data_IF_319029468901
#
_entry.id   IF_319029468901
#
_cell.length_a   1.000
_cell.length_b   1.000
_cell.length_c   1.000
_cell.angle_alpha   90.00
_cell.angle_beta   90.00
_cell.angle_gamma   90.00
#
_symmetry.space_group_name_H-M   'P 1'
#
loop_
_entity.id
_entity.type
_entity.pdbx_description
1 polymer ?
#
# COMPACT_ATOMS: atom_id res chain seq x y z
N UNK A 1 30.32 -24.31 -11.58
CA UNK A 1 28.89 -24.27 -10.46
C UNK A 1 27.76 -23.71 -11.97
N UNK A 2 26.91 -24.92 -11.72
CA UNK A 2 25.87 -24.31 -12.79
C UNK A 2 24.56 -23.31 -12.01
N UNK A 3 23.91 -23.15 -12.92
CA UNK A 3 22.62 -22.22 -12.30
C UNK A 3 22.22 -23.05 -11.43
N UNK A 4 21.58 -24.10 -11.57
CA UNK A 4 20.87 -25.02 -10.35
C UNK A 4 21.58 -25.11 -8.90
N UNK A 5 22.60 -24.56 -9.06
CA UNK A 5 23.50 -24.89 -7.94
C UNK A 5 23.56 -23.66 -7.10
N UNK A 6 23.90 -22.74 -7.99
CA UNK A 6 23.45 -20.94 -7.52
C UNK A 6 22.05 -20.84 -7.10
N UNK A 7 20.86 -21.32 -7.46
CA UNK A 7 19.84 -21.05 -7.09
C UNK A 7 19.32 -21.47 -6.27
N UNK A 8 18.66 -20.29 -5.02
CA UNK A 8 17.95 -20.89 -3.70
C UNK A 8 16.76 -22.33 -3.98
N UNK A 9 17.04 -23.66 -3.34
CA UNK A 9 15.96 -24.65 -3.67
C UNK A 9 14.39 -24.95 -3.54
N UNK A 10 14.50 -23.46 -3.19
CA UNK A 10 12.77 -23.54 -3.12
C UNK A 10 12.20 -22.77 -4.59
N UNK A 11 13.23 -22.16 -5.09
CA UNK A 11 13.44 -21.22 -6.33
C UNK A 11 13.62 -21.90 -7.59
N UNK A 12 14.17 -22.82 -7.58
CA UNK A 12 14.37 -23.97 -8.77
C UNK A 12 13.65 -24.35 -9.68
N UNK A 13 12.68 -24.86 -9.30
CA UNK A 13 11.46 -25.70 -9.42
C UNK A 13 10.81 -24.33 -10.74
N UNK A 14 10.66 -23.74 -10.51
CA UNK A 14 9.61 -22.69 -11.04
C UNK A 14 10.78 -21.75 -12.02
N UNK A 15 11.59 -21.75 -12.09
CA UNK A 15 13.04 -21.50 -12.98
C UNK A 15 12.94 -22.51 -13.82
N UNK A 16 13.15 -24.16 -13.74
CA UNK A 16 13.26 -24.80 -14.46
C UNK A 16 12.39 -25.42 -15.45
N UNK A 17 11.34 -24.79 -14.64
CA UNK A 17 9.54 -25.00 -15.50
C UNK A 17 9.31 -23.84 -16.63
N UNK A 18 9.84 -22.64 -16.07
CA UNK A 18 10.15 -21.62 -17.61
C UNK A 18 11.06 -21.60 -18.48
N UNK A 19 11.92 -22.69 -17.69
CA UNK A 19 12.91 -22.90 -18.71
C UNK A 19 12.79 -23.70 -19.55
N UNK A 20 12.00 -25.05 -19.55
CA UNK A 20 11.43 -26.04 -20.42
C UNK A 20 10.41 -25.40 -21.33
N UNK A 21 9.48 -24.65 -20.99
CA UNK A 21 8.51 -23.79 -21.87
C UNK A 21 9.23 -22.86 -22.97
N UNK A 22 10.28 -22.45 -22.43
CA UNK A 22 11.32 -21.76 -23.50
C UNK A 22 12.13 -22.62 -24.30
N UNK A 23 12.59 -23.70 -23.54
CA UNK A 23 12.96 -24.89 -25.38
C UNK A 23 12.16 -25.49 -25.48
N UNK A 24 11.03 -25.58 -25.33
CA UNK A 24 9.89 -26.42 -26.36
C UNK A 24 8.87 -25.26 -26.99
N UNK A 25 9.49 -23.95 -27.01
CA UNK A 25 8.84 -22.96 -28.18
C UNK A 25 7.41 -22.36 -27.51
N UNK A 26 7.04 -22.91 -26.20
CA UNK A 26 5.81 -22.51 -25.98
C UNK A 26 5.77 -20.80 -25.68
N UNK A 27 6.70 -20.30 -25.22
CA UNK A 27 7.14 -19.16 -24.77
C UNK A 27 8.66 -18.44 -25.51
N UNK A 28 8.99 -17.15 -25.68
CA UNK A 28 10.60 -16.70 -26.20
C UNK A 28 11.01 -16.11 -25.21
N UNK A 29 10.53 -15.44 -23.89
CA UNK A 29 11.03 -15.18 -23.01
C UNK A 29 10.19 -15.29 -21.84
N UNK A 30 11.01 -15.44 -20.62
CA UNK A 30 10.99 -15.52 -19.09
C UNK A 30 11.40 -13.93 -18.63
N UNK A 31 10.69 -13.90 -16.89
CA UNK A 31 11.43 -13.24 -15.90
C UNK A 31 10.56 -13.80 -14.87
N UNK A 32 11.59 -13.63 -14.04
CA UNK A 32 11.20 -14.09 -12.58
C UNK A 32 12.46 -13.72 -11.51
N UNK A 33 11.49 -13.22 -9.98
CA UNK A 33 12.18 -12.84 -9.06
C UNK A 33 13.08 -14.09 -8.42
N UNK A 34 14.23 -14.29 -8.08
CA UNK A 34 15.09 -15.41 -7.65
C UNK A 34 15.75 -15.16 -6.50
N UNK A 35 15.77 -15.94 -5.81
CA UNK A 35 16.99 -16.16 -4.90
C UNK A 35 18.39 -16.77 -5.16
N UNK A 36 19.64 -15.92 -5.44
CA UNK A 36 21.21 -16.99 -5.84
C UNK A 36 21.94 -16.72 -4.41
N UNK A 37 22.89 -18.14 -4.19
CA UNK A 37 23.58 -17.96 -3.30
C UNK A 37 24.74 -17.22 -3.97
N UNK A 38 25.58 -16.16 -3.15
CA UNK A 38 26.60 -15.31 -3.12
C UNK A 38 27.56 -16.52 -3.14
N UNK A 39 29.20 -16.07 -3.72
CA UNK A 39 30.33 -17.02 -2.90
C UNK A 39 30.58 -17.26 -1.91
N UNK A 40 30.54 -15.94 -1.23
CA UNK A 40 30.63 -16.20 0.85
C UNK A 40 29.46 -16.61 0.82
N UNK A 41 27.90 -17.76 0.26
CA UNK A 41 27.10 -18.30 1.44
C UNK A 41 26.01 -17.83 1.23
N UNK A 42 26.03 -15.97 1.06
CA UNK A 42 24.83 -15.29 1.25
C UNK A 42 23.86 -15.60 0.57
N UNK A 43 22.78 -14.99 0.67
CA UNK A 43 21.70 -15.16 -0.07
C UNK A 43 21.32 -13.58 -0.67
N UNK A 44 21.29 -13.68 -1.85
CA UNK A 44 20.83 -12.86 -2.76
C UNK A 44 19.65 -12.42 -3.86
N UNK A 45 18.27 -11.46 -3.64
CA UNK A 45 17.32 -11.32 -4.57
C UNK A 45 18.01 -10.97 -5.92
N UNK A 46 17.66 -11.53 -7.22
CA UNK A 46 18.03 -10.86 -7.92
C UNK A 46 17.02 -11.28 -9.04
N UNK A 47 16.76 -10.31 -10.33
CA UNK A 47 15.71 -10.09 -11.82
C UNK A 47 16.44 -11.22 -12.33
N UNK A 48 15.98 -12.12 -12.44
CA UNK A 48 16.19 -12.92 -13.80
C UNK A 48 15.11 -12.41 -14.78
N UNK A 49 15.62 -12.75 -16.25
CA UNK A 49 15.15 -12.51 -17.25
C UNK A 49 15.84 -13.10 -18.55
N UNK A 50 15.39 -14.03 -19.04
CA UNK A 50 15.87 -15.46 -20.19
C UNK A 50 15.13 -15.15 -21.58
N UNK A 51 15.92 -15.01 -22.60
CA UNK A 51 15.14 -15.18 -24.26
C UNK A 51 16.14 -15.93 -24.60
N UNK A 52 15.79 -16.86 -25.90
CA UNK A 52 16.05 -17.63 -26.80
C UNK A 52 16.14 -16.87 -27.88
N UNK A 53 17.29 -17.30 -28.62
CA UNK A 53 17.63 -17.20 -30.01
C UNK A 53 17.53 -18.66 -30.66
N UNK A 54 16.97 -18.46 -31.93
CA UNK A 54 16.61 -19.60 -32.31
C UNK A 54 17.87 -19.70 -33.63
N UNK A 55 17.90 -21.12 -34.19
CA UNK A 55 17.87 -21.47 -35.59
C UNK A 55 16.78 -20.85 -36.80
N UNK A 56 17.05 -21.51 -37.65
CA UNK A 56 15.86 -20.44 -39.14
C UNK A 56 14.63 -22.35 -38.33
N UNK A 57 15.37 -23.32 -38.55
CA UNK A 57 14.51 -24.55 -38.11
C UNK A 57 13.70 -24.52 -36.89
N UNK A 58 13.68 -22.92 -35.83
CA UNK A 58 13.51 -23.16 -35.06
C UNK A 58 13.91 -23.70 -33.58
N UNK A 59 15.22 -24.49 -34.13
CA UNK A 59 15.75 -25.33 -32.91
C UNK A 59 16.39 -23.99 -31.69
N UNK A 60 16.87 -24.34 -30.50
CA UNK A 60 17.52 -23.46 -29.49
C UNK A 60 18.60 -22.79 -30.02
N UNK A 61 19.51 -21.61 -30.30
CA UNK A 61 20.94 -21.79 -30.78
C UNK A 61 21.51 -21.90 -29.37
N UNK A 62 21.02 -20.57 -28.49
CA UNK A 62 21.64 -20.13 -27.65
C UNK A 62 20.61 -19.15 -26.61
N UNK A 63 20.76 -19.23 -25.17
CA UNK A 63 20.15 -18.84 -24.19
C UNK A 63 20.52 -17.13 -23.85
N UNK A 64 20.40 -15.93 -23.98
CA UNK A 64 20.38 -14.66 -23.10
C UNK A 64 19.86 -14.78 -21.88
N UNK A 65 20.84 -14.75 -20.85
CA UNK A 65 20.19 -14.33 -19.19
C UNK A 65 20.70 -13.07 -18.78
N UNK A 66 19.72 -12.30 -18.55
CA UNK A 66 19.44 -10.99 -17.85
C UNK A 66 20.00 -11.03 -15.96
N UNK A 67 21.12 -10.68 -15.17
CA UNK A 67 20.52 -10.96 -14.02
C UNK A 67 20.49 -9.50 -13.52
N UNK A 68 19.58 -8.75 -12.60
CA UNK A 68 19.71 -7.96 -12.17
C UNK A 68 19.50 -7.65 -10.26
N UNK A 69 20.69 -7.16 -9.57
CA UNK A 69 20.59 -7.31 -8.30
C UNK A 69 19.11 -6.45 -7.79
N UNK A 70 18.29 -6.88 -7.52
CA UNK A 70 17.33 -6.42 -6.33
C UNK A 70 17.28 -6.40 -5.01
N UNK A 71 18.01 -6.80 -4.17
CA UNK A 71 18.45 -6.90 -3.07
C UNK A 71 17.84 -5.60 -2.08
N UNK A 72 18.44 -4.60 -2.71
CA UNK A 72 18.12 -3.12 -2.02
C UNK A 72 16.51 -3.15 -2.36
N UNK A 73 15.93 -3.56 -3.51
CA UNK A 73 14.20 -2.86 -3.59
C UNK A 73 13.32 -4.15 -2.55
N UNK A 74 14.17 -4.99 -2.60
CA UNK A 74 13.14 -6.68 -1.64
C UNK A 74 13.57 -5.88 0.17
N UNK A 75 14.71 -5.32 0.05
CA UNK A 75 15.16 -5.03 1.21
C UNK A 75 14.27 -3.68 1.83
N UNK A 76 13.94 -2.30 0.66
CA UNK A 76 13.26 -1.46 0.76
C UNK A 76 11.50 -1.93 1.14
N UNK A 77 10.65 -3.15 0.38
CA UNK A 77 9.64 -3.74 0.32
C UNK A 77 9.19 -3.70 1.37
N UNK A 78 10.34 -4.75 2.53
CA UNK A 78 9.96 -5.70 3.61
C UNK A 78 9.86 -4.52 4.91
N UNK A 79 10.91 -3.45 4.78
CA UNK A 79 11.21 -2.37 5.98
C UNK A 79 9.60 -1.74 5.79
N UNK A 80 9.12 -1.29 4.66
CA UNK A 80 7.63 -0.70 4.26
C UNK A 80 6.70 -1.46 4.71
N UNK A 81 6.65 -2.74 4.65
CA UNK A 81 5.45 -3.60 4.51
C UNK A 81 5.60 -3.80 6.24
N UNK A 82 6.42 -3.85 7.33
CA UNK A 82 6.74 -3.86 8.37
C UNK A 82 6.01 -3.23 9.07
N UNK A 83 6.69 -1.91 8.41
CA UNK A 83 6.56 -0.51 8.72
C UNK A 83 4.84 -0.08 9.12
N UNK A 84 4.10 -0.37 8.05
CA UNK A 84 3.06 -0.71 8.10
C UNK A 84 2.34 -1.54 8.33
N UNK A 85 2.49 -2.75 8.94
CA UNK A 85 1.75 -3.83 9.83
C UNK A 85 2.17 -3.21 11.27
N UNK A 86 3.11 -2.43 11.74
CA UNK A 86 3.14 -1.60 13.12
C UNK A 86 2.34 -1.28 13.47
N UNK A 87 2.21 0.19 12.19
CA UNK A 87 1.18 0.91 11.75
C UNK A 87 -0.04 0.60 12.74
N UNK A 88 -0.19 -0.37 11.27
CA UNK A 88 -2.18 -1.08 11.75
C UNK A 88 -1.70 -2.04 12.87
N UNK A 89 -1.10 -2.17 13.44
CA UNK A 89 -1.83 -3.12 14.76
C UNK A 89 -1.48 -1.95 16.20
N UNK A 90 -0.50 -0.63 15.88
CA UNK A 90 -0.59 0.62 17.13
C UNK A 90 -2.24 0.71 16.61
N UNK A 91 -2.50 1.07 15.64
CA UNK A 91 -4.12 1.34 15.73
C UNK A 91 -5.02 1.18 16.02
N UNK A 92 -5.03 -0.59 15.64
CA UNK A 92 -6.00 -1.61 16.26
C UNK A 92 -6.32 -1.57 17.76
N UNK A 93 -4.57 -1.22 18.40
CA UNK A 93 -4.90 -1.52 19.92
C UNK A 93 -5.45 -0.29 20.55
N UNK A 94 -4.92 0.94 19.83
CA UNK A 94 -5.31 2.05 20.34
C UNK A 94 -6.65 2.38 20.20
N UNK A 95 -7.35 1.54 19.32
CA UNK A 95 -9.14 1.34 18.76
C UNK A 95 -9.08 2.98 17.99
N UNK A 96 -8.25 3.51 17.50
CA UNK A 96 -8.01 4.54 16.29
C UNK A 96 -8.40 4.31 15.01
N UNK A 97 -9.13 5.20 14.44
CA UNK A 97 -9.86 5.08 13.59
C UNK A 97 -8.98 6.00 12.38
N UNK A 98 -8.48 5.63 11.08
CA UNK A 98 -8.06 6.95 10.26
C UNK A 98 -8.71 7.50 9.24
N UNK A 99 -8.50 8.51 8.68
CA UNK A 99 -9.49 9.11 7.90
C UNK A 99 -8.33 10.16 6.81
N UNK A 100 -9.05 10.33 5.76
CA UNK A 100 -7.95 10.75 4.36
C UNK A 100 -9.61 11.85 3.62
N UNK A 101 -8.94 13.21 3.38
CA UNK A 101 -10.26 14.08 2.61
C UNK A 101 -8.80 14.46 1.61
N UNK A 102 -9.14 14.18 0.19
CA UNK A 102 -8.71 14.87 -0.46
C UNK A 102 -9.40 16.02 -0.81
N UNK A 103 -8.75 17.50 -1.06
CA UNK A 103 -10.13 18.16 -1.36
C UNK A 103 -10.43 18.82 -2.64
N UNK A 104 -9.50 18.23 -3.68
CA UNK A 104 -9.55 17.72 -5.13
C UNK A 104 -9.09 16.59 -5.60
N UNK A 105 -9.81 15.50 -5.39
CA UNK A 105 -11.28 15.90 -6.06
C UNK A 105 -12.41 15.70 -4.96
N UNK A 106 -12.53 15.91 -4.08
CA UNK A 106 -13.44 15.82 -2.70
C UNK A 106 -13.86 14.36 -2.16
N UNK A 107 -12.59 13.64 -2.16
CA UNK A 107 -13.13 11.88 -1.35
C UNK A 107 -12.49 12.24 -0.66
N UNK A 108 -13.16 11.29 0.32
CA UNK A 108 -12.84 10.96 1.41
C UNK A 108 -13.13 9.52 1.77
N UNK A 109 -11.71 9.23 2.11
CA UNK A 109 -11.33 7.61 2.70
C UNK A 109 -11.39 7.11 4.51
N UNK A 110 -12.11 6.00 4.52
CA UNK A 110 -12.02 5.67 5.65
C UNK A 110 -11.21 4.42 6.16
N UNK A 111 -10.74 3.87 7.28
CA UNK A 111 -10.15 2.74 7.40
C UNK A 111 -10.89 1.53 7.95
N UNK A 112 -11.20 0.62 8.59
CA UNK A 112 -11.83 0.01 8.66
C UNK A 112 -12.33 0.14 10.04
N UNK A 113 -11.65 0.90 10.78
CA UNK A 113 -11.50 1.53 12.45
C UNK A 113 -12.68 2.66 12.69
N UNK A 114 -12.47 3.27 11.21
CA UNK A 114 -13.36 4.50 11.00
C UNK A 114 -15.34 3.85 10.85
N UNK A 115 -15.44 3.44 10.07
CA UNK A 115 -16.76 2.21 9.84
C UNK A 115 -17.20 1.26 11.08
N UNK A 116 -15.94 0.64 11.56
CA UNK A 116 -16.67 0.35 13.15
C UNK A 116 -17.14 1.41 13.97
N UNK A 117 -16.45 2.71 13.93
CA UNK A 117 -16.78 3.71 14.93
C UNK A 117 -18.07 3.85 14.61
N UNK A 118 -18.49 4.68 13.78
CA UNK A 118 -19.42 4.98 13.04
C UNK A 118 -20.69 4.30 12.50
N UNK A 119 -20.45 3.21 12.92
CA UNK A 119 -21.54 1.68 12.71
C UNK A 119 -22.04 1.74 11.15
N UNK A 120 -20.56 2.25 10.22
CA UNK A 120 -21.66 2.01 9.14
C UNK A 120 -20.70 0.55 7.90
N UNK A 121 -21.97 0.56 7.48
CA UNK A 121 -20.99 -0.55 6.64
C UNK A 121 -19.93 -0.21 5.85
N UNK A 122 -18.68 -1.12 5.30
CA UNK A 122 -18.05 -0.53 4.63
C UNK A 122 -17.87 -0.63 3.15
N UNK A 123 -19.00 -0.85 2.48
CA UNK A 123 -19.54 -0.48 0.90
C UNK A 123 -19.76 0.91 0.81
N UNK A 124 -20.31 1.66 2.05
CA UNK A 124 -21.06 3.10 1.85
C UNK A 124 -19.62 4.10 1.61
N UNK A 125 -19.63 4.37 0.38
CA UNK A 125 -18.59 5.57 0.17
C UNK A 125 -18.81 7.36 1.18
N UNK A 126 -17.79 6.97 2.11
CA UNK A 126 -17.48 8.53 3.18
C UNK A 126 -17.69 9.77 2.10
N UNK A 127 -18.95 10.65 2.65
CA UNK A 127 -18.64 11.97 2.41
C UNK A 127 -18.98 12.49 3.24
N UNK A 128 -18.60 14.02 3.06
CA UNK A 128 -18.95 15.20 4.05
C UNK A 128 -19.74 15.04 4.48
N UNK A 129 -21.11 14.86 3.82
CA UNK A 129 -22.20 15.04 4.06
C UNK A 129 -23.36 13.66 5.37
N UNK A 130 -22.21 12.32 4.89
CA UNK A 130 -22.17 11.66 5.80
C UNK A 130 -21.50 11.21 7.35
N UNK A 131 -20.63 12.22 6.92
CA UNK A 131 -19.77 12.59 8.38
C UNK A 131 -20.62 13.74 9.57
N UNK A 132 -21.04 14.93 8.76
CA UNK A 132 -21.92 15.30 9.13
C UNK A 132 -23.47 15.48 9.88
N UNK A 133 -23.84 14.35 8.75
CA UNK A 133 -24.98 13.65 9.55
C UNK A 133 -25.11 12.79 10.86
N UNK A 134 -24.25 12.31 10.97
CA UNK A 134 -23.82 11.09 12.25
C UNK A 134 -23.64 11.98 13.23
N UNK A 135 -23.00 13.20 13.14
CA UNK A 135 -22.97 14.09 14.32
C UNK A 135 -24.46 14.78 15.17
N UNK A 136 -24.60 14.70 16.26
CA UNK A 136 -25.53 15.44 17.08
C UNK A 136 -25.60 16.70 16.08
N UNK A 137 -26.48 17.64 16.15
CA UNK A 137 -26.75 18.75 15.78
C UNK A 137 -26.60 20.04 16.97
N UNK A 138 -26.13 19.97 17.52
CA UNK A 138 -25.09 20.54 18.58
C UNK A 138 -23.99 20.82 18.50
N UNK A 139 -23.42 19.76 17.66
CA UNK A 139 -21.90 19.90 17.49
C UNK A 139 -21.94 20.58 15.97
N UNK A 140 -22.76 20.47 15.48
CA UNK A 140 -22.46 20.46 13.75
C UNK A 140 -21.36 22.20 13.21
N UNK A 141 -22.34 22.93 14.05
CA UNK A 141 -21.84 24.36 13.60
C UNK A 141 -20.40 24.67 14.01
N UNK A 142 -19.98 24.41 15.46
CA UNK A 142 -18.49 23.97 16.15
C UNK A 142 -17.68 23.23 15.21
N UNK A 143 -18.18 22.19 14.68
CA UNK A 143 -16.86 20.94 13.40
C UNK A 143 -17.13 22.64 12.52
N UNK A 144 -18.22 22.91 11.91
CA UNK A 144 -17.48 23.71 10.41
C UNK A 144 -16.90 24.78 10.59
N UNK A 145 -16.91 25.36 11.99
CA UNK A 145 -16.31 26.26 11.90
C UNK A 145 -14.68 26.06 12.28
N UNK A 146 -14.45 24.93 13.03
CA UNK A 146 -13.31 24.35 12.89
C UNK A 146 -11.94 23.87 12.23
N UNK A 147 -13.03 23.19 11.28
CA UNK A 147 -12.86 22.66 9.58
C UNK A 147 -12.62 24.43 8.87
N UNK A 148 -13.57 25.07 8.62
CA UNK A 148 -13.22 26.06 8.33
C UNK A 148 -11.77 27.23 8.89
N UNK A 149 -11.25 26.99 10.02
CA UNK A 149 -10.66 27.61 10.24
C UNK A 149 -9.14 26.70 10.08
N UNK A 150 -8.77 25.34 10.07
CA UNK A 150 -7.68 24.67 10.16
C UNK A 150 -7.52 24.98 8.50
N UNK A 151 -8.47 24.64 7.45
CA UNK A 151 -8.03 25.15 5.73
C UNK A 151 -7.43 26.28 5.53
N UNK A 152 -8.15 27.29 6.66
CA UNK A 152 -7.46 28.85 6.12
C UNK A 152 -6.63 29.35 7.13
N UNK A 153 -6.36 29.17 8.28
CA UNK A 153 -5.69 29.72 9.43
C UNK A 153 -4.26 28.86 9.54
N UNK A 154 -3.85 27.99 8.76
CA UNK A 154 -2.83 26.95 9.35
C UNK A 154 -2.38 26.50 10.34
N UNK A 155 -4.13 25.77 11.21
CA UNK A 155 -3.76 25.27 12.47
C UNK A 155 -4.24 24.00 12.43
N UNK A 156 -3.48 23.02 13.11
CA UNK A 156 -4.21 21.20 12.99
C UNK A 156 -5.65 21.47 13.33
N UNK A 157 -5.87 20.53 12.81
CA UNK A 157 -7.35 19.80 12.91
C UNK A 157 -7.60 19.44 14.15
N UNK A 158 -8.45 20.15 15.27
CA UNK A 158 -8.51 19.63 16.51
C UNK A 158 -10.19 19.48 16.94
N UNK A 159 -10.73 18.41 16.97
CA UNK A 159 -12.63 18.64 17.21
C UNK A 159 -12.54 17.48 18.23
N UNK A 160 -13.51 17.36 19.21
CA UNK A 160 -14.21 17.10 19.95
C UNK A 160 -15.70 16.98 19.85
N UNK A 161 -16.51 16.13 19.31
CA UNK A 161 -17.90 16.17 19.11
C UNK A 161 -18.47 14.74 19.25
N UNK A 162 -20.09 14.85 19.33
CA UNK A 162 -20.60 13.07 19.43
C UNK A 162 -21.42 12.99 18.23
N UNK A 163 -21.33 11.54 17.83
CA UNK A 163 -21.66 11.46 16.57
C UNK A 163 -23.14 9.90 17.10
N UNK A 164 -24.52 10.00 16.76
CA UNK A 164 -25.51 8.89 16.79
C UNK A 164 -25.07 7.74 15.97
N UNK A 165 -25.00 6.74 17.64
CA UNK A 165 -24.92 5.42 16.79
C UNK A 165 -25.97 4.39 17.28
N UNK A 166 -26.03 3.10 16.74
CA UNK A 166 -27.30 2.65 16.84
C UNK A 166 -27.78 1.96 18.35
N UNK A 167 -26.70 1.82 19.54
CA UNK A 167 -26.62 2.08 20.63
C UNK A 167 -26.87 3.36 21.64
N UNK A 168 -26.74 4.44 21.24
CA UNK A 168 -26.57 5.42 21.81
C UNK A 168 -25.80 6.82 21.00
N UNK A 169 -25.36 7.37 22.15
CA UNK A 169 -24.42 8.69 22.00
C UNK A 169 -22.83 7.97 22.05
N UNK A 170 -21.59 8.48 20.81
CA UNK A 170 -20.37 8.43 21.05
C UNK A 170 -19.54 9.18 20.92
N UNK A 171 -18.96 9.68 21.64
CA UNK A 171 -17.96 10.91 21.79
C UNK A 171 -16.59 10.51 21.13
N UNK A 172 -16.29 11.40 20.32
CA UNK A 172 -15.07 11.27 19.05
C UNK A 172 -14.24 12.41 19.43
N UNK A 173 -12.60 11.97 19.37
CA UNK A 173 -11.95 13.03 19.30
C UNK A 173 -11.27 12.85 18.14
N UNK A 174 -11.03 13.72 17.24
CA UNK A 174 -10.27 13.96 15.71
C UNK A 174 -9.29 15.24 15.81
N UNK A 175 -8.37 14.74 15.10
CA UNK A 175 -6.94 15.24 14.97
C UNK A 175 -6.60 15.14 13.82
N UNK A 176 -6.23 16.12 12.90
CA UNK A 176 -5.78 16.17 11.33
C UNK A 176 -4.70 17.09 11.18
N UNK A 177 -3.61 16.51 10.79
CA UNK A 177 -2.82 17.22 9.81
C UNK A 177 -3.03 17.57 8.58
N UNK A 178 -2.76 18.87 7.72
CA UNK A 178 -2.86 18.73 6.50
C UNK A 178 -1.72 18.57 5.81
N UNK A 179 -1.95 18.05 4.68
CA UNK A 179 -0.86 17.87 3.53
C UNK A 179 -0.65 19.03 2.45
N UNK A 180 0.29 19.27 2.19
CA UNK A 180 0.22 21.03 1.55
C UNK A 180 1.20 20.23 -0.04
N UNK A 181 0.51 20.47 -1.17
CA UNK A 181 1.02 20.38 -2.78
C UNK A 181 2.21 21.59 -2.43
N UNK A 182 2.49 21.26 -3.93
CA UNK A 182 3.89 22.14 -4.44
C UNK A 182 4.30 23.83 -4.31
N UNK A 183 2.60 24.10 -4.59
CA UNK A 183 2.27 25.33 -4.06
C UNK A 183 2.07 25.88 -2.86
N UNK A 184 2.16 25.05 -1.90
CA UNK A 184 1.79 25.42 -0.51
C UNK A 184 0.31 25.42 0.01
N UNK A 185 -0.06 24.83 -0.91
CA UNK A 185 -1.66 25.12 -0.24
C UNK A 185 -2.00 24.00 -0.11
N UNK A 186 -2.99 23.71 0.31
CA UNK A 186 -3.98 22.22 1.09
C UNK A 186 -4.20 20.84 0.02
N UNK A 187 -3.82 20.74 -0.09
CA UNK A 187 -4.18 19.04 -1.03
C UNK A 187 -5.16 18.44 -0.30
N UNK A 188 -4.88 18.09 1.08
CA UNK A 188 -5.13 17.09 1.66
C UNK A 188 -5.10 17.43 3.21
N UNK A 189 -6.26 16.44 3.97
CA UNK A 189 -6.39 16.19 5.55
C UNK A 189 -6.12 14.79 6.03
N UNK A 190 -5.32 14.48 6.78
CA UNK A 190 -5.14 13.34 7.10
C UNK A 190 -4.89 13.19 8.76
N UNK A 191 -6.14 12.75 9.11
CA UNK A 191 -6.54 12.37 10.43
C UNK A 191 -6.82 11.03 11.24
#
# INVERSE_FOLDING_TARGET
LTFQQLTWPEDLNTDLEQLQQLIHGEINTYSLEKRYYTRSGEVVWALLAVSVVRHADGTPLYFIAQIEDINDLKQTEWVNKRLMERITLANEAGGIGIWEWDLEPDVISWDKRMFELYEIPSHIKPTWQLWHAAMVPEDRTHAEQVLRESLQARVPFKLEFRIRVKDGIRHIRSLANRVLNKQGEVERLLG
#
